data_IF_886116785905
#
_entry.id   IF_886116785905
#
_cell.length_a   1.000
_cell.length_b   1.000
_cell.length_c   1.000
_cell.angle_alpha   90.00
_cell.angle_beta   90.00
_cell.angle_gamma   90.00
#
_symmetry.space_group_name_H-M   'P 1'
#
loop_
_entity.id
_entity.type
_entity.pdbx_description
1 polymer ?
#
# COMPACT_ATOMS: atom_id res chain seq x y z
N UNK A 1 -11.90 -14.62 6.42
CA UNK A 1 -11.28 -14.74 4.97
C UNK A 1 -10.40 -15.77 4.96
N UNK A 2 -9.03 -15.32 4.90
CA UNK A 2 -7.92 -15.97 4.47
C UNK A 2 -7.92 -17.71 4.99
N UNK A 3 -8.03 -17.02 6.81
CA UNK A 3 -7.76 -18.30 7.45
C UNK A 3 -9.24 -19.23 7.31
N UNK A 4 -9.73 -19.31 6.61
CA UNK A 4 -11.09 -19.94 6.69
C UNK A 4 -11.12 -20.45 4.68
N UNK A 5 -9.87 -20.20 3.96
CA UNK A 5 -9.50 -20.34 3.09
C UNK A 5 -8.36 -21.03 2.97
N UNK A 6 -7.71 -21.13 3.26
CA UNK A 6 -6.09 -21.72 3.63
C UNK A 6 -6.71 -23.54 3.50
N UNK A 7 -7.14 -23.34 4.58
CA UNK A 7 -7.04 -25.37 4.48
C UNK A 7 -7.72 -25.96 3.37
N UNK A 8 -8.59 -25.22 2.40
CA UNK A 8 -9.13 -25.78 1.39
C UNK A 8 -8.63 -25.93 0.20
N UNK A 9 -7.04 -25.66 0.05
CA UNK A 9 -6.18 -25.24 -1.33
C UNK A 9 -5.97 -26.85 -1.21
N UNK A 10 -6.22 -27.01 -2.45
CA UNK A 10 -4.83 -28.55 -2.83
C UNK A 10 -4.82 -28.38 -4.23
N UNK A 11 -3.06 -28.85 -4.24
CA UNK A 11 -2.54 -29.12 -5.46
C UNK A 11 -2.08 -27.28 -5.77
N UNK A 12 -1.83 -26.62 -5.13
CA UNK A 12 -1.89 -25.11 -4.86
C UNK A 12 -2.66 -24.27 -5.51
N UNK A 13 -3.87 -25.43 -5.80
CA UNK A 13 -5.46 -24.49 -6.39
C UNK A 13 -6.35 -24.12 -5.30
N UNK A 14 -6.61 -22.72 -5.34
CA UNK A 14 -8.57 -23.16 -4.77
C UNK A 14 -9.37 -23.14 -5.51
N UNK A 15 -10.47 -24.11 -5.01
CA UNK A 15 -11.61 -24.07 -6.36
C UNK A 15 -12.37 -22.44 -6.52
N UNK A 16 -12.63 -22.56 -8.08
CA UNK A 16 -13.28 -21.36 -8.76
C UNK A 16 -14.38 -20.55 -7.73
N UNK A 17 -15.55 -21.44 -7.33
CA UNK A 17 -16.34 -21.07 -6.18
C UNK A 17 -15.96 -20.16 -4.87
N UNK A 18 -14.98 -20.94 -4.58
CA UNK A 18 -14.55 -20.27 -2.98
C UNK A 18 -13.85 -18.82 -3.04
N UNK A 19 -13.42 -18.41 -4.70
CA UNK A 19 -12.60 -17.25 -4.90
C UNK A 19 -13.83 -16.29 -4.67
N UNK A 20 -12.72 -15.32 -3.39
CA UNK A 20 -14.33 -14.24 -3.10
C UNK A 20 -14.48 -13.32 -4.08
N UNK A 21 -15.87 -12.83 -4.06
CA UNK A 21 -16.46 -11.76 -5.24
C UNK A 21 -16.70 -10.72 -4.28
N UNK A 22 -16.62 -9.54 -5.08
CA UNK A 22 -17.45 -8.31 -4.76
C UNK A 22 -18.87 -8.02 -4.51
N UNK A 23 -19.59 -7.66 -3.42
CA UNK A 23 -20.73 -8.00 -3.42
C UNK A 23 -21.28 -6.66 -4.39
N UNK A 24 -20.55 -5.75 -4.91
CA UNK A 24 -21.24 -4.20 -5.84
C UNK A 24 -21.54 -5.15 -6.83
N UNK A 25 -20.21 -5.58 -7.14
CA UNK A 25 -20.39 -6.24 -8.79
C UNK A 25 -20.10 -7.38 -9.34
N UNK A 26 -20.06 -8.27 -8.63
CA UNK A 26 -19.67 -9.87 -8.49
C UNK A 26 -18.50 -10.30 -8.94
N UNK A 27 -17.36 -9.18 -9.11
CA UNK A 27 -16.09 -9.27 -9.57
C UNK A 27 -15.02 -9.82 -8.95
N UNK A 28 -13.99 -10.58 -9.08
CA UNK A 28 -13.00 -11.27 -8.15
C UNK A 28 -12.67 -9.86 -7.53
N UNK A 29 -12.43 -10.36 -6.17
CA UNK A 29 -11.31 -9.72 -5.05
C UNK A 29 -10.07 -9.96 -5.59
N UNK A 30 -9.10 -9.17 -5.04
CA UNK A 30 -7.59 -8.53 -5.54
C UNK A 30 -6.92 -8.46 -4.34
N UNK A 31 -6.21 -8.76 -4.04
CA UNK A 31 -5.17 -8.20 -2.95
C UNK A 31 -5.05 -6.61 -3.33
N UNK A 32 -5.01 -6.16 -2.17
CA UNK A 32 -4.77 -4.55 -1.85
C UNK A 32 -3.40 -4.49 -2.25
N UNK A 33 -2.71 -4.67 -2.90
CA UNK A 33 -1.40 -3.77 -3.39
C UNK A 33 -1.41 -2.73 -4.62
N UNK A 34 -0.32 -2.23 -4.65
CA UNK A 34 -0.26 -1.38 -5.78
C UNK A 34 -0.15 -1.58 -6.98
N UNK A 35 -1.01 -1.20 -7.87
CA UNK A 35 -1.34 -1.79 -9.30
C UNK A 35 -2.31 -0.78 -9.95
N UNK A 36 -2.81 -1.18 -11.71
CA UNK A 36 -3.26 -1.20 -12.12
C UNK A 36 -4.76 -1.20 -11.30
N UNK A 37 -5.30 -1.62 -10.77
CA UNK A 37 -6.76 -1.88 -9.81
C UNK A 37 -6.50 -1.06 -8.40
N UNK A 38 -5.41 -0.45 -7.94
CA UNK A 38 -5.33 -0.28 -6.79
C UNK A 38 -6.48 0.87 -6.06
N UNK A 39 -7.51 0.81 -5.24
CA UNK A 39 -8.17 1.65 -4.86
C UNK A 39 -7.66 2.24 -3.74
N UNK A 40 -7.76 3.52 -3.91
CA UNK A 40 -7.06 4.84 -2.87
C UNK A 40 -8.66 4.70 -2.24
N UNK A 41 -9.19 4.12 -1.09
CA UNK A 41 -10.10 4.33 -0.21
C UNK A 41 -9.71 5.58 0.69
N UNK A 42 -11.04 5.43 1.56
CA UNK A 42 -10.59 6.74 2.53
C UNK A 42 -9.59 6.70 3.56
N UNK A 43 -9.41 5.36 4.00
CA UNK A 43 -8.41 5.13 5.06
C UNK A 43 -7.15 5.59 4.17
N UNK A 44 -6.85 4.80 2.87
CA UNK A 44 -5.40 5.70 1.96
C UNK A 44 -5.51 7.48 2.29
N UNK A 45 -6.48 8.18 2.03
CA UNK A 45 -6.12 9.52 1.72
C UNK A 45 -6.21 10.19 3.03
N UNK A 46 -7.01 9.46 4.28
CA UNK A 46 -6.57 9.89 5.42
C UNK A 46 -5.12 9.76 6.21
N UNK A 47 -4.22 8.75 5.92
CA UNK A 47 -3.00 8.51 6.12
C UNK A 47 -1.77 9.49 5.15
N UNK A 48 -2.69 9.43 3.59
CA UNK A 48 -1.70 10.32 2.78
C UNK A 48 -1.66 11.96 3.54
N UNK A 49 -3.32 12.43 3.68
CA UNK A 49 -3.21 13.70 4.63
C UNK A 49 -2.08 14.25 5.95
N UNK A 50 -2.32 12.50 7.24
CA UNK A 50 -1.66 12.62 8.15
C UNK A 50 0.06 13.12 8.02
N UNK A 51 0.44 12.50 6.74
CA UNK A 51 1.95 12.75 6.31
C UNK A 51 2.47 13.91 5.59
N UNK A 52 1.06 14.93 5.21
CA UNK A 52 1.45 16.04 4.41
C UNK A 52 0.90 17.31 5.50
N UNK A 53 0.20 16.89 6.40
CA UNK A 53 0.16 17.86 7.79
C UNK A 53 1.43 17.82 8.22
N UNK A 54 2.13 16.63 8.76
CA UNK A 54 3.17 16.80 9.14
C UNK A 54 4.09 17.58 8.79
N UNK A 55 4.35 16.77 7.23
CA UNK A 55 5.18 17.97 6.83
C UNK A 55 5.35 19.70 6.48
N UNK A 56 3.97 20.02 6.46
CA UNK A 56 3.67 21.37 6.19
C UNK A 56 3.80 22.06 7.92
N UNK A 57 3.56 21.16 8.48
CA UNK A 57 3.47 21.96 10.41
C UNK A 57 4.57 22.41 10.63
N UNK A 58 5.95 21.03 10.34
CA UNK A 58 7.34 21.49 10.51
C UNK A 58 8.18 22.01 9.52
N UNK A 59 7.50 22.63 8.91
CA UNK A 59 8.02 23.03 7.35
C UNK A 59 9.36 24.12 7.88
N UNK A 60 10.45 23.92 7.55
CA UNK A 60 11.50 24.89 7.88
C UNK A 60 12.48 24.22 9.22
N UNK A 61 11.66 23.50 9.54
CA UNK A 61 12.69 22.88 10.78
C UNK A 61 13.72 21.76 10.36
N UNK A 62 14.77 21.41 11.80
CA UNK A 62 15.40 20.26 11.58
C UNK A 62 14.66 18.79 11.76
N UNK A 63 14.68 18.54 10.07
CA UNK A 63 13.91 17.23 9.88
C UNK A 63 15.27 16.07 9.93
N UNK A 64 14.93 14.89 10.78
CA UNK A 64 16.12 13.74 10.48
C UNK A 64 15.29 12.86 9.39
N UNK A 65 15.19 12.44 8.06
CA UNK A 65 14.73 11.90 7.05
C UNK A 65 15.45 10.10 7.97
N UNK A 66 15.32 9.17 8.08
CA UNK A 66 15.45 7.96 8.05
C UNK A 66 15.12 6.75 7.39
N UNK A 67 16.12 6.34 6.01
CA UNK A 67 16.14 5.37 5.17
C UNK A 67 16.26 4.39 5.58
N UNK A 68 15.43 2.92 6.04
CA UNK A 68 15.35 2.09 6.35
C UNK A 68 15.29 0.72 5.81
N UNK A 69 16.55 -0.13 5.21
CA UNK A 69 15.58 -1.30 4.93
C UNK A 69 15.38 -0.99 3.51
N UNK A 70 15.16 0.00 2.69
CA UNK A 70 14.16 0.81 1.65
C UNK A 70 15.59 0.06 0.52
N UNK A 71 15.32 -0.42 -0.49
CA UNK A 71 16.20 -0.23 -2.10
C UNK A 71 15.12 -0.19 -2.71
N UNK A 72 15.69 -0.52 -4.19
CA UNK A 72 15.67 0.11 -5.46
C UNK A 72 14.69 -0.27 -5.93
N UNK A 73 13.43 -1.10 -5.40
CA UNK A 73 12.76 -1.84 -6.06
C UNK A 73 11.10 -0.72 -6.40
N UNK A 74 11.20 0.45 -5.75
CA UNK A 74 10.26 1.74 -6.32
C UNK A 74 10.58 2.57 -5.18
N UNK A 75 11.74 3.53 -6.12
CA UNK A 75 12.51 4.39 -4.87
C UNK A 75 11.60 5.83 -5.28
N UNK A 76 10.85 5.73 -5.57
CA UNK A 76 9.23 6.84 -5.86
C UNK A 76 8.81 7.29 -4.50
N UNK A 77 8.63 5.82 -3.71
CA UNK A 77 7.79 6.01 -2.27
C UNK A 77 8.26 7.04 -1.24
N UNK A 78 10.14 6.14 -0.83
CA UNK A 78 10.41 6.88 0.31
C UNK A 78 11.84 7.42 -0.10
N UNK A 79 12.77 6.76 -1.39
CA UNK A 79 14.19 7.26 -1.56
C UNK A 79 14.17 8.58 -1.93
N UNK A 80 14.14 8.29 -3.20
CA UNK A 80 13.60 9.42 -4.32
C UNK A 80 13.22 11.05 -3.54
N UNK A 81 11.89 10.92 -3.03
CA UNK A 81 11.45 11.59 -2.43
C UNK A 81 12.31 12.53 -0.85
N UNK A 82 12.98 11.58 -0.33
CA UNK A 82 13.60 12.04 0.80
C UNK A 82 14.75 12.75 0.69
N UNK A 83 15.65 11.86 -0.88
CA UNK A 83 16.88 12.79 -0.87
C UNK A 83 16.67 14.07 -1.55
N UNK A 84 15.08 14.21 -2.40
CA UNK A 84 14.69 15.57 -2.70
C UNK A 84 14.12 16.82 -2.03
N UNK A 85 13.93 16.42 -0.73
CA UNK A 85 13.63 17.15 0.39
C UNK A 85 14.91 17.56 1.36
N UNK A 86 16.34 16.81 0.69
CA UNK A 86 17.20 17.10 2.05
C UNK A 86 18.54 17.62 0.88
N UNK A 87 18.12 17.61 -0.70
CA UNK A 87 18.75 17.90 -1.48
C UNK A 87 20.05 17.79 -1.31
N UNK A 88 20.02 16.27 -1.61
CA UNK A 88 21.33 15.21 -2.14
C UNK A 88 21.86 15.06 -3.46
#
# INVERSE_FOLDING_TARGET
MVAELLPKVKDHCLPTELIPKSDINGSELILWARGPQFLEGKRYFEEHQKWNKFMADHRGEKILFLEMGVGRMTPMFIQEPFWEMTNI
#
